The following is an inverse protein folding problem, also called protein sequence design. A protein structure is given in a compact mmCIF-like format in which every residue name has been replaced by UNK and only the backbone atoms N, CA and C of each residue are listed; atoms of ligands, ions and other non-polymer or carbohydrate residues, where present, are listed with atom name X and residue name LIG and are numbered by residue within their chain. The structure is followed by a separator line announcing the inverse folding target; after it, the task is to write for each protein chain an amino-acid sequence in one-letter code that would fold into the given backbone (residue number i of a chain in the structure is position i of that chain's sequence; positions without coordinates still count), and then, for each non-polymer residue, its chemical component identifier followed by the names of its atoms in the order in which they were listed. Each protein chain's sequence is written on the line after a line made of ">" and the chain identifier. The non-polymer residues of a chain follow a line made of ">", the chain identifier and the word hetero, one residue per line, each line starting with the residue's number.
data_IF_582865141842
#
_entry.id   IF_582865141842
#
_cell.length_a   1.000
_cell.length_b   1.000
_cell.length_c   1.000
_cell.angle_alpha   90.00
_cell.angle_beta   90.00
_cell.angle_gamma   90.00
#
_symmetry.space_group_name_H-M   'P 1'
#
loop_
_entity.id
_entity.type
_entity.pdbx_description
1 polymer ?
#
# COMPACT_ATOMS: atom_id res chain seq x y z
N UNK A 1 32.33 -84.17 -33.16
CA UNK A 1 31.12 -83.41 -32.14
C UNK A 1 31.64 -81.85 -31.47
N UNK A 2 30.66 -81.18 -32.54
CA UNK A 2 30.80 -80.09 -32.56
C UNK A 2 29.41 -78.96 -32.81
N UNK A 3 29.49 -78.10 -31.58
CA UNK A 3 28.29 -77.47 -31.52
C UNK A 3 28.35 -76.17 -31.98
N UNK A 4 27.18 -76.14 -32.87
CA UNK A 4 26.93 -74.33 -33.52
C UNK A 4 25.94 -73.74 -32.95
N UNK A 5 26.60 -72.18 -32.40
CA UNK A 5 25.52 -71.38 -31.95
C UNK A 5 24.87 -70.42 -32.90
N UNK A 6 23.41 -70.68 -32.62
CA UNK A 6 22.81 -69.36 -33.82
C UNK A 6 22.26 -68.09 -33.38
N UNK A 7 22.70 -67.50 -33.65
CA UNK A 7 21.90 -66.10 -33.49
C UNK A 7 20.50 -66.09 -33.69
N UNK A 8 19.69 -65.03 -32.76
CA UNK A 8 18.00 -64.92 -32.94
C UNK A 8 18.34 -63.26 -32.69
N UNK A 9 17.96 -62.48 -33.81
CA UNK A 9 17.00 -61.27 -33.24
C UNK A 9 16.30 -60.77 -32.58
N UNK A 10 16.21 -59.53 -31.65
CA UNK A 10 15.11 -59.46 -31.22
C UNK A 10 14.00 -58.56 -31.92
N UNK A 11 13.06 -58.65 -31.63
CA UNK A 11 11.82 -58.26 -32.39
C UNK A 11 11.40 -56.68 -31.81
N UNK A 12 11.02 -55.68 -32.83
CA UNK A 12 10.42 -54.73 -32.07
C UNK A 12 9.35 -54.17 -31.86
N UNK A 13 8.60 -53.68 -30.51
CA UNK A 13 7.46 -52.78 -30.67
C UNK A 13 7.44 -51.28 -30.71
N UNK A 14 6.44 -51.22 -30.91
CA UNK A 14 6.18 -49.57 -31.62
C UNK A 14 6.33 -48.72 -30.44
N UNK A 15 7.34 -47.70 -30.34
CA UNK A 15 7.11 -47.06 -29.50
C UNK A 15 6.22 -45.47 -29.96
N UNK A 16 4.83 -45.88 -29.62
CA UNK A 16 4.19 -44.83 -29.59
C UNK A 16 4.67 -43.01 -29.33
N UNK A 17 4.51 -42.81 -30.98
CA UNK A 17 4.91 -41.38 -30.91
C UNK A 17 3.55 -40.44 -30.23
N UNK A 18 3.85 -40.05 -29.02
CA UNK A 18 3.04 -38.90 -28.49
C UNK A 18 3.64 -37.48 -28.98
N UNK A 19 2.83 -37.27 -30.03
CA UNK A 19 3.09 -35.54 -30.84
C UNK A 19 2.69 -34.82 -29.10
N UNK A 20 3.39 -33.63 -29.20
CA UNK A 20 3.37 -32.96 -28.07
C UNK A 20 2.47 -32.10 -28.40
N UNK A 21 1.14 -32.37 -27.74
CA UNK A 21 -0.52 -31.38 -28.13
C UNK A 21 0.34 -29.39 -27.91
N UNK A 22 0.07 -28.73 -29.19
CA UNK A 22 0.42 -27.53 -28.82
C UNK A 22 0.33 -27.05 -27.93
N UNK A 23 2.24 -26.44 -27.34
CA UNK A 23 2.32 -25.35 -26.32
C UNK A 23 1.77 -24.00 -27.12
N UNK A 24 0.05 -24.08 -26.69
CA UNK A 24 -0.21 -22.64 -26.51
C UNK A 24 1.04 -22.03 -25.74
N UNK A 25 1.65 -21.27 -26.54
CA UNK A 25 2.86 -20.29 -25.20
C UNK A 25 1.85 -19.59 -24.62
N UNK A 26 2.40 -19.11 -23.51
CA UNK A 26 1.57 -18.35 -22.33
C UNK A 26 1.84 -17.27 -23.75
N UNK A 27 0.26 -15.71 -23.72
CA UNK A 27 0.99 -15.41 -24.06
C UNK A 27 2.01 -14.45 -22.89
N UNK A 28 3.28 -14.26 -23.68
CA UNK A 28 4.63 -13.48 -22.67
C UNK A 28 3.83 -11.61 -22.35
N UNK A 29 2.90 -11.82 -21.29
CA UNK A 29 2.55 -10.50 -20.73
C UNK A 29 3.86 -9.63 -20.25
N UNK A 30 3.90 -8.60 -21.02
CA UNK A 30 5.07 -8.04 -20.84
C UNK A 30 5.10 -7.23 -19.86
N UNK A 31 6.20 -7.70 -19.32
CA UNK A 31 6.64 -6.65 -18.21
C UNK A 31 6.60 -5.56 -17.60
N UNK A 32 5.99 -5.12 -16.06
CA UNK A 32 5.47 -3.31 -16.19
C UNK A 32 6.40 -2.01 -16.57
N UNK A 33 7.94 -2.82 -16.60
CA UNK A 33 8.70 -1.88 -17.09
C UNK A 33 8.71 -1.99 -18.36
N UNK A 34 9.22 -3.04 -19.33
CA UNK A 34 9.22 -2.97 -20.72
C UNK A 34 7.48 -2.19 -21.55
N UNK A 35 6.14 -2.43 -20.68
CA UNK A 35 4.96 -1.84 -21.05
C UNK A 35 5.30 -0.61 -21.23
N UNK A 36 5.60 -0.12 -19.67
CA UNK A 36 5.95 1.99 -19.24
C UNK A 36 7.00 2.04 -20.34
N UNK A 37 7.77 1.77 -20.93
CA UNK A 37 8.63 1.90 -22.10
C UNK A 37 8.05 2.44 -23.20
N UNK A 38 7.30 1.33 -23.62
CA UNK A 38 6.66 1.69 -24.99
C UNK A 38 5.30 2.28 -24.97
N UNK A 39 4.89 2.84 -24.00
CA UNK A 39 3.87 3.80 -23.64
C UNK A 39 4.51 5.00 -23.55
N UNK A 40 5.92 5.23 -22.67
CA UNK A 40 6.59 6.44 -23.10
C UNK A 40 7.21 6.35 -24.47
N UNK A 41 7.60 5.69 -25.26
CA UNK A 41 8.01 6.20 -26.51
C UNK A 41 6.96 6.47 -27.46
N UNK A 42 5.77 5.64 -27.15
CA UNK A 42 4.77 6.01 -27.82
C UNK A 42 4.30 7.39 -27.41
N UNK A 43 3.88 7.85 -26.49
CA UNK A 43 2.98 9.40 -26.17
C UNK A 43 4.58 10.57 -26.16
N UNK A 44 5.76 10.21 -26.14
CA UNK A 44 6.48 11.31 -25.43
C UNK A 44 6.43 11.94 -24.41
N UNK A 45 5.50 11.55 -23.30
CA UNK A 45 5.99 11.73 -21.93
C UNK A 45 6.49 10.47 -20.87
N UNK A 46 6.27 10.66 -19.80
CA UNK A 46 7.36 9.98 -18.85
C UNK A 46 6.22 9.43 -18.35
N UNK A 47 6.06 8.18 -18.36
CA UNK A 47 5.16 6.87 -17.76
C UNK A 47 5.58 5.68 -16.42
N UNK A 48 4.84 6.33 -15.15
CA UNK A 48 5.06 5.58 -13.97
C UNK A 48 5.11 3.75 -14.09
N UNK A 49 6.03 3.14 -13.38
CA UNK A 49 5.75 1.92 -13.49
C UNK A 49 5.39 1.76 -11.65
N UNK A 50 3.93 1.76 -12.40
CA UNK A 50 3.14 1.75 -10.78
C UNK A 50 3.08 0.48 -10.15
N UNK A 51 3.59 -0.47 -10.08
CA UNK A 51 3.91 -2.16 -8.88
C UNK A 51 5.18 -1.72 -8.54
N UNK A 52 6.15 -1.02 -8.98
CA UNK A 52 7.30 -0.57 -8.09
C UNK A 52 7.48 0.58 -7.46
N UNK A 53 5.85 1.49 -7.16
CA UNK A 53 5.69 2.52 -6.52
C UNK A 53 5.70 2.21 -5.30
N UNK A 54 6.10 3.47 -4.27
CA UNK A 54 6.00 3.02 -2.75
C UNK A 54 5.67 4.39 -2.11
N UNK A 55 5.66 4.37 -0.70
CA UNK A 55 4.97 6.20 -0.43
C UNK A 55 5.99 6.58 -0.56
N UNK A 56 7.38 6.43 -0.71
CA UNK A 56 8.66 7.49 -0.71
C UNK A 56 9.36 7.28 -1.89
N UNK A 57 9.14 6.48 -2.80
CA UNK A 57 9.40 6.20 -4.40
C UNK A 57 8.58 5.95 -5.29
N UNK A 58 9.22 6.59 -6.69
CA UNK A 58 8.33 5.86 -7.82
C UNK A 58 9.41 6.36 -8.54
N UNK A 59 8.98 4.90 -9.92
CA UNK A 59 9.95 4.85 -11.06
C UNK A 59 9.61 5.05 -12.74
N UNK A 60 9.98 6.25 -12.94
CA UNK A 60 9.23 6.37 -14.16
C UNK A 60 10.17 5.82 -15.67
N UNK A 61 10.14 5.26 -16.40
CA UNK A 61 10.39 4.75 -17.81
C UNK A 61 10.07 6.59 -18.57
N UNK A 62 11.17 6.93 -19.55
CA UNK A 62 11.18 7.86 -19.57
C UNK A 62 11.13 8.00 -21.79
N UNK A 63 10.57 8.47 -22.87
CA UNK A 63 10.64 8.50 -23.96
C UNK A 63 11.92 8.33 -24.35
N UNK A 64 13.27 8.44 -24.37
CA UNK A 64 14.46 8.28 -24.08
C UNK A 64 15.00 7.17 -24.18
N UNK A 65 14.38 6.27 -23.37
CA UNK A 65 14.42 4.81 -23.64
C UNK A 65 15.56 4.53 -21.63
N UNK A 66 15.98 5.85 -20.87
CA UNK A 66 15.69 5.31 -19.76
C UNK A 66 14.94 5.44 -18.63
N UNK A 67 15.52 4.96 -17.77
CA UNK A 67 14.61 5.23 -16.21
C UNK A 67 15.05 5.92 -15.20
N UNK A 68 14.07 6.97 -14.37
CA UNK A 68 14.18 8.03 -13.35
C UNK A 68 13.94 7.45 -12.10
N UNK A 69 14.20 7.20 -11.63
CA UNK A 69 13.48 7.03 -9.81
C UNK A 69 14.03 8.36 -8.83
N UNK A 70 12.48 8.86 -8.13
CA UNK A 70 12.46 10.13 -7.28
C UNK A 70 12.27 9.30 -6.13
N UNK A 71 12.84 10.18 -5.47
CA UNK A 71 12.87 9.07 -3.87
C UNK A 71 12.83 10.42 -2.96
N UNK A 72 11.86 10.25 -1.88
CA UNK A 72 11.56 10.93 -1.08
C UNK A 72 12.01 10.91 0.12
N UNK A 73 12.44 12.10 1.09
CA UNK A 73 12.78 11.93 2.72
C UNK A 73 11.63 11.40 3.58
N UNK A 74 10.85 11.58 3.49
CA UNK A 74 9.08 11.39 4.09
C UNK A 74 8.45 11.10 2.93
N UNK A 75 7.24 10.00 3.26
CA UNK A 75 6.32 10.09 2.78
C UNK A 75 5.63 10.99 1.87
N UNK A 76 5.49 10.71 0.27
CA UNK A 76 4.61 11.82 -0.32
C UNK A 76 3.45 11.37 -0.91
N UNK A 77 2.86 9.74 -1.18
CA UNK A 77 1.58 9.42 -1.40
C UNK A 77 1.67 8.14 -0.48
N UNK A 78 0.44 8.25 -0.53
CA UNK A 78 -0.52 6.66 0.38
C UNK A 78 -0.99 5.50 -0.99
N UNK A 79 -0.98 4.29 -0.35
CA UNK A 79 -1.87 3.16 -0.67
C UNK A 79 -3.19 3.66 -0.23
N UNK A 80 -4.22 3.17 -1.31
CA UNK A 80 -5.30 3.51 -0.39
C UNK A 80 -6.05 2.01 -0.60
N UNK A 81 -6.92 1.56 0.28
CA UNK A 81 -7.78 0.94 0.55
C UNK A 81 -8.39 -0.11 -0.86
N UNK A 82 -8.45 0.56 -1.98
CA UNK A 82 -8.95 0.08 -3.38
C UNK A 82 -6.93 0.08 -4.09
N UNK A 83 -6.03 -0.09 -3.08
CA UNK A 83 -4.96 -0.06 -4.10
C UNK A 83 -4.31 1.21 -4.62
N UNK A 84 -5.18 2.04 -5.38
CA UNK A 84 -5.01 3.42 -5.71
C UNK A 84 -3.86 3.98 -4.92
N UNK A 85 -2.99 4.79 -5.32
CA UNK A 85 -2.10 5.69 -4.80
C UNK A 85 -2.53 7.35 -5.37
N UNK A 86 -2.92 7.51 -3.73
CA UNK A 86 -2.97 9.19 -4.39
C UNK A 86 -1.88 10.17 -2.74
N UNK A 87 -1.97 11.15 -3.35
CA UNK A 87 -1.07 12.42 -2.59
C UNK A 87 -0.94 12.08 -0.93
N UNK A 88 -0.14 12.43 -0.42
CA UNK A 88 -0.51 12.39 1.67
C UNK A 88 -1.48 13.94 1.60
N UNK A 89 -2.60 13.51 2.03
CA UNK A 89 -3.17 14.72 2.75
C UNK A 89 -3.83 14.08 4.26
N UNK A 90 -3.40 15.17 5.11
CA UNK A 90 -3.21 14.67 6.80
C UNK A 90 -5.08 15.43 6.85
N UNK A 91 -5.88 15.76 6.33
CA UNK A 91 -6.97 16.58 6.31
C UNK A 91 -8.01 15.76 7.15
N UNK A 92 -8.41 16.10 8.47
CA UNK A 92 -9.75 15.10 9.56
C UNK A 92 -10.68 15.21 8.35
N UNK A 93 -11.35 13.77 7.81
CA UNK A 93 -12.54 14.04 8.01
C UNK A 93 -13.32 13.01 9.37
N UNK A 94 -14.55 13.25 9.77
CA UNK A 94 -15.57 12.40 9.97
C UNK A 94 -15.81 11.29 9.10
N UNK A 95 -16.11 9.96 9.49
CA UNK A 95 -16.21 8.70 8.85
C UNK A 95 -17.83 8.85 9.20
N UNK A 96 -18.37 7.55 8.13
CA UNK A 96 -20.28 7.04 8.80
C UNK A 96 -20.17 7.08 10.26
N UNK A 97 -19.43 5.96 10.34
CA UNK A 97 -19.27 5.38 12.14
C UNK A 97 -18.89 5.93 13.27
N UNK A 98 -18.86 7.79 12.70
CA UNK A 98 -18.27 8.77 13.84
C UNK A 98 -16.53 8.76 14.02
N UNK A 99 -15.91 7.87 13.70
CA UNK A 99 -14.69 8.15 13.39
C UNK A 99 -13.90 9.32 12.71
N UNK A 100 -12.70 9.29 12.99
CA UNK A 100 -12.14 10.70 12.55
C UNK A 100 -10.79 10.31 11.49
N UNK A 101 -10.52 10.15 10.79
CA UNK A 101 -9.12 9.65 10.05
C UNK A 101 -9.24 11.09 8.90
N UNK A 102 -7.68 11.11 8.36
CA UNK A 102 -7.27 11.88 7.55
C UNK A 102 -7.74 11.21 6.03
N UNK A 103 -7.28 12.30 5.02
CA UNK A 103 -8.11 11.61 3.47
C UNK A 103 -7.11 10.79 3.11
N UNK A 104 -5.63 11.06 3.61
CA UNK A 104 -4.67 10.15 2.77
C UNK A 104 -3.10 10.39 3.66
N UNK A 105 -2.60 9.25 3.91
CA UNK A 105 -1.58 9.00 5.07
C UNK A 105 -0.59 7.69 4.86
N UNK A 106 0.68 7.27 5.04
CA UNK A 106 1.11 6.65 4.97
C UNK A 106 0.75 5.20 5.64
N UNK A 107 0.50 5.43 6.58
CA UNK A 107 -0.14 5.13 7.96
C UNK A 107 -1.71 5.37 8.38
N UNK A 108 -2.77 4.30 8.29
CA UNK A 108 -3.61 4.55 8.31
C UNK A 108 -3.89 4.59 9.81
N UNK A 109 -4.35 5.65 10.44
CA UNK A 109 -4.84 6.86 11.29
C UNK A 109 -6.33 6.44 11.60
N UNK A 110 -6.66 6.47 12.94
CA UNK A 110 -8.05 6.63 13.33
C UNK A 110 -8.18 7.19 14.57
N UNK A 111 -8.95 8.13 15.09
CA UNK A 111 -9.24 9.11 15.73
C UNK A 111 -10.45 9.11 16.65
N UNK A 112 -10.63 8.28 17.56
CA UNK A 112 -11.99 8.30 18.37
C UNK A 112 -13.08 9.81 17.93
N UNK A 113 -13.96 8.95 17.37
CA UNK A 113 -15.64 10.30 17.77
C UNK A 113 -15.54 11.08 18.99
N UNK A 114 -15.14 10.37 20.10
CA UNK A 114 -15.56 10.52 21.15
C UNK A 114 -16.53 9.71 21.63
N UNK A 115 -16.87 9.88 23.14
CA UNK A 115 -17.32 8.45 23.72
C UNK A 115 -15.93 7.48 24.87
N UNK A 116 -16.22 6.20 24.61
CA UNK A 116 -15.57 5.47 25.50
C UNK A 116 -14.11 5.54 24.61
N UNK A 117 -12.94 5.78 25.67
CA UNK A 117 -11.61 6.14 26.01
C UNK A 117 -10.70 4.96 25.09
N UNK A 118 -10.97 3.66 25.44
CA UNK A 118 -10.55 2.92 25.33
C UNK A 118 -9.76 2.76 24.26
N UNK A 119 -10.33 3.43 22.85
CA UNK A 119 -9.76 3.56 21.46
C UNK A 119 -9.65 5.08 21.15
N UNK A 120 -9.20 5.50 21.77
CA UNK A 120 -8.46 7.27 21.32
C UNK A 120 -7.79 7.42 19.73
N UNK A 121 -6.87 6.46 19.62
CA UNK A 121 -6.31 6.52 18.40
C UNK A 121 -6.13 4.97 17.82
N UNK A 122 -6.25 4.85 17.05
CA UNK A 122 -6.15 3.35 16.30
C UNK A 122 -4.57 3.21 14.63
N UNK A 123 -3.95 2.97 14.78
CA UNK A 123 -2.72 2.96 13.95
C UNK A 123 -2.88 1.47 12.98
N UNK A 124 -3.05 1.46 11.84
CA UNK A 124 -2.91 0.18 10.89
C UNK A 124 -1.60 0.81 10.20
N UNK A 125 -0.75 -0.27 9.79
CA UNK A 125 0.32 -0.32 8.85
C UNK A 125 0.47 -1.82 8.37
N UNK A 126 -0.14 -1.67 7.25
CA UNK A 126 0.35 -2.96 6.33
C UNK A 126 -0.82 -4.38 6.86
N UNK A 127 -1.59 -3.85 7.69
CA UNK A 127 -2.21 -5.04 8.57
C UNK A 127 -2.03 -5.16 10.06
N UNK A 128 -0.83 -4.65 10.25
CA UNK A 128 -0.35 -4.70 12.06
C UNK A 128 -1.12 -3.20 12.60
N UNK A 129 -1.93 -3.71 13.59
CA UNK A 129 -2.80 -2.79 14.65
C UNK A 129 -1.94 -2.58 15.42
N UNK A 130 -2.25 -1.22 16.14
CA UNK A 130 -1.85 -0.50 17.33
C UNK A 130 -2.87 0.13 17.90
N UNK A 131 -3.65 0.10 18.59
CA UNK A 131 -4.40 1.03 19.29
C UNK A 131 -4.09 1.76 20.94
N UNK A 132 -4.47 3.12 21.02
CA UNK A 132 -4.07 3.68 22.24
C UNK A 132 -5.45 3.86 22.77
N UNK A 133 -5.28 4.10 24.43
CA UNK A 133 -6.42 4.32 24.75
C UNK A 133 -6.53 5.66 25.41
N UNK A 134 -7.40 6.13 26.35
CA UNK A 134 -7.29 7.66 26.88
C UNK A 134 -7.97 6.75 28.39
N UNK A 135 -7.70 7.37 29.38
CA UNK A 135 -8.43 6.62 30.89
C UNK A 135 -9.89 6.74 30.89
N UNK A 136 -10.41 7.75 31.01
CA UNK A 136 -11.44 8.52 30.44
C UNK A 136 -12.29 8.50 29.39
N UNK A 137 -14.06 8.72 29.75
CA UNK A 137 -14.13 9.44 28.42
C UNK A 137 -13.88 10.12 28.31
N UNK A 138 -13.72 10.37 26.06
CA UNK A 138 -13.70 11.59 25.41
C UNK A 138 -14.51 12.25 25.30
N UNK A 139 -14.68 13.50 24.79
CA UNK A 139 -15.91 14.57 24.56
C UNK A 139 -15.55 14.34 22.66
N UNK A 140 -16.35 14.68 22.23
CA UNK A 140 -16.51 15.01 20.77
C UNK A 140 -15.63 16.12 20.18
N UNK A 141 -15.04 15.79 19.49
CA UNK A 141 -13.73 16.74 19.01
C UNK A 141 -13.94 17.42 18.02
N UNK A 142 -13.45 19.15 18.23
CA UNK A 142 -13.02 20.12 17.21
C UNK A 142 -12.26 19.66 16.23
N UNK A 143 -12.34 19.56 15.10
CA UNK A 143 -11.62 19.42 13.87
C UNK A 143 -11.08 20.69 13.24
N UNK A 144 -9.81 21.05 12.91
CA UNK A 144 -9.00 22.05 12.44
C UNK A 144 -8.22 21.55 11.34
N UNK A 145 -8.45 21.64 9.91
CA UNK A 145 -7.15 20.84 9.48
C UNK A 145 -7.04 19.46 10.23
N UNK A 146 -5.37 19.25 9.84
CA UNK A 146 -5.35 17.58 10.40
C UNK A 146 -5.27 17.73 12.06
N UNK A 147 -6.10 18.71 12.73
CA UNK A 147 -5.76 19.05 14.22
C UNK A 147 -7.08 18.15 14.51
N UNK A 148 -7.67 17.26 15.39
CA UNK A 148 -8.54 17.02 16.65
C UNK A 148 -8.14 16.96 18.28
N UNK A 149 -8.80 18.30 18.36
CA UNK A 149 -9.11 18.86 19.56
C UNK A 149 -10.12 18.67 20.16
N UNK A 150 -9.51 17.50 21.57
CA UNK A 150 -10.58 17.07 22.33
C UNK A 150 -10.94 17.85 23.70
N UNK A 151 -11.83 18.91 24.00
CA UNK A 151 -11.79 19.77 25.14
C UNK A 151 -12.21 19.37 26.20
N UNK A 152 -11.46 19.69 27.58
CA UNK A 152 -11.49 19.31 28.73
C UNK A 152 -11.88 18.00 29.53
N UNK A 153 -10.54 17.19 28.87
CA UNK A 153 -10.47 16.34 28.94
C UNK A 153 -9.91 15.62 30.63
N UNK A 154 -9.43 16.75 31.03
CA UNK A 154 -9.06 16.86 32.31
C UNK A 154 -9.66 18.47 32.29
N UNK A 155 -9.97 18.77 33.79
CA UNK A 155 -10.18 20.06 34.38
C UNK A 155 -8.89 21.43 33.62
N UNK A 156 -9.91 22.40 32.75
CA UNK A 156 -8.62 23.41 32.12
C UNK A 156 -7.95 22.52 30.88
N UNK A 157 -7.76 21.44 30.67
CA UNK A 157 -6.99 21.00 30.11
C UNK A 157 -7.69 20.36 28.50
N UNK A 158 -6.94 20.61 27.66
CA UNK A 158 -7.43 19.89 26.16
C UNK A 158 -5.72 18.73 25.30
N UNK A 159 -6.71 17.86 24.91
CA UNK A 159 -6.51 17.23 24.30
C UNK A 159 -6.07 17.29 22.41
N UNK A 160 -4.73 17.46 22.46
CA UNK A 160 -4.35 17.60 20.71
C UNK A 160 -4.45 16.75 19.88
N UNK A 161 -4.82 16.13 18.94
CA UNK A 161 -4.34 14.64 18.20
C UNK A 161 -4.09 15.33 16.71
N UNK A 162 -2.67 15.80 16.39
CA UNK A 162 -2.44 15.71 14.64
C UNK A 162 -1.82 14.95 14.16
N UNK A 163 -2.82 14.26 13.00
CA UNK A 163 -2.28 13.45 12.08
C UNK A 163 -1.18 14.24 11.30
N UNK A 164 -0.41 13.51 10.80
CA UNK A 164 1.10 13.39 9.96
C UNK A 164 0.87 12.03 9.32
N UNK A 165 1.95 12.20 7.83
CA UNK A 165 1.93 11.47 6.79
C UNK A 165 2.15 9.69 7.64
N UNK A 166 2.74 9.67 8.61
CA UNK A 166 3.29 7.93 9.21
C UNK A 166 2.41 7.80 10.59
N UNK A 167 1.53 8.64 11.20
CA UNK A 167 0.46 8.95 11.88
C UNK A 167 0.30 10.05 12.62
N UNK A 168 0.64 10.15 13.97
CA UNK A 168 0.35 10.97 14.54
C UNK A 168 1.17 11.82 15.82
N UNK A 169 0.82 13.07 16.25
CA UNK A 169 1.32 13.57 17.89
C UNK A 169 0.25 13.96 18.56
N UNK A 170 0.83 13.88 19.86
CA UNK A 170 0.07 13.87 20.58
C UNK A 170 0.45 15.25 21.91
N UNK A 171 -0.30 16.06 21.82
CA UNK A 171 0.08 17.37 22.38
C UNK A 171 -1.20 17.91 23.32
N UNK A 172 -1.10 18.40 24.35
CA UNK A 172 -1.28 19.46 25.48
C UNK A 172 -1.83 20.80 24.91
N UNK A 173 -2.84 20.88 25.25
CA UNK A 173 -3.41 23.10 25.15
C UNK A 173 -3.91 23.06 26.82
N UNK A 174 -2.80 24.11 27.34
CA UNK A 174 -3.76 24.64 28.65
C UNK A 174 -4.66 25.79 27.89
N UNK A 175 -6.03 25.52 28.25
CA UNK A 175 -6.90 26.57 28.60
C UNK A 175 -6.44 28.21 29.06
N UNK A 176 -6.21 29.05 28.24
CA UNK A 176 -6.03 30.89 28.48
C UNK A 176 -7.20 30.79 28.78
N UNK A 177 -7.73 31.25 29.68
CA UNK A 177 -8.97 31.99 30.43
C UNK A 177 -8.99 33.12 29.99
#
# INVERSE_FOLDING_TARGET
>A
MASLITAVPVLGGPASAHAPAGLTAPSEELSPESRAAELAAESGERVEIAPETTEVSQIFANPDGTFTQETSAAPVRAKQGDGSWADIDTTLVRAVDGTIRPRSTATQVEFSGGGAGSEMVTLDNHGRELAFGWPTALPEPQLDGSVATYAEVLPGVDLKLTAVSRGFTLGSGRQEC
#
